data_IF_314400276100
#
_entry.id   IF_314400276100
#
_cell.length_a   1.000
_cell.length_b   1.000
_cell.length_c   1.000
_cell.angle_alpha   90.00
_cell.angle_beta   90.00
_cell.angle_gamma   90.00
#
_symmetry.space_group_name_H-M   'P 1'
#
loop_
_entity.id
_entity.type
_entity.pdbx_description
1 polymer ?
#
# COMPACT_ATOMS: atom_id res chain seq x y z
N UNK A 1 5.15 7.50 -15.74
CA UNK A 1 6.12 5.95 -15.77
C UNK A 1 5.09 4.91 -15.84
N UNK A 2 3.84 4.67 -16.23
CA UNK A 2 2.91 3.65 -17.20
C UNK A 2 3.37 3.96 -18.34
N UNK A 3 3.01 5.60 -19.38
CA UNK A 3 2.89 5.65 -20.38
C UNK A 3 4.54 5.31 -20.82
N UNK A 4 5.47 5.77 -20.11
CA UNK A 4 6.63 6.12 -20.21
C UNK A 4 7.39 4.28 -20.75
N UNK A 5 6.91 3.92 -19.99
CA UNK A 5 7.60 2.03 -19.72
C UNK A 5 6.60 1.59 -21.36
N UNK A 6 5.06 1.91 -21.25
CA UNK A 6 4.96 1.39 -22.96
C UNK A 6 5.38 1.76 -24.03
N UNK A 7 5.81 3.16 -23.92
CA UNK A 7 6.75 4.04 -24.95
C UNK A 7 8.30 2.93 -24.87
N UNK A 8 8.64 2.86 -24.16
CA UNK A 8 10.27 1.55 -24.48
C UNK A 8 10.00 0.70 -24.41
N UNK A 9 8.60 -0.24 -24.27
CA UNK A 9 8.62 -1.78 -24.91
C UNK A 9 7.48 -1.38 -26.41
N UNK A 10 7.67 -0.19 -27.19
CA UNK A 10 7.37 -0.02 -28.35
C UNK A 10 5.97 -0.18 -28.43
N UNK A 11 4.84 0.20 -27.65
CA UNK A 11 3.34 -0.12 -27.40
C UNK A 11 2.40 1.03 -27.30
N UNK A 12 1.52 1.17 -27.68
CA UNK A 12 0.30 2.29 -27.45
C UNK A 12 0.46 2.48 -26.33
N UNK A 13 0.37 4.13 -25.75
CA UNK A 13 0.34 4.94 -24.93
C UNK A 13 -0.99 4.98 -23.62
N UNK A 14 -2.07 4.88 -24.75
CA UNK A 14 -3.01 4.63 -24.49
C UNK A 14 -3.74 3.74 -23.08
N UNK A 15 -2.52 2.65 -22.76
CA UNK A 15 -2.60 1.60 -21.39
C UNK A 15 -2.19 2.60 -20.47
N UNK A 16 -1.74 3.57 -20.03
CA UNK A 16 -1.56 4.78 -19.15
C UNK A 16 -2.86 5.86 -18.90
N UNK A 17 -4.29 5.40 -19.34
CA UNK A 17 -5.22 6.53 -18.86
C UNK A 17 -6.03 6.23 -17.98
N UNK A 18 -6.44 5.28 -17.42
CA UNK A 18 -7.18 4.72 -16.51
C UNK A 18 -6.02 3.13 -15.60
N UNK A 19 -6.45 3.44 -14.24
CA UNK A 19 -5.84 2.49 -13.68
C UNK A 19 -6.32 0.97 -13.50
N UNK A 20 -7.60 0.86 -14.39
CA UNK A 20 -7.81 -0.64 -15.33
C UNK A 20 -7.14 -0.86 -16.14
N UNK A 21 -6.57 -0.01 -17.29
CA UNK A 21 -6.00 -0.72 -18.79
C UNK A 21 -4.71 -0.62 -18.24
N UNK A 22 -3.75 -0.22 -17.33
CA UNK A 22 -2.92 0.03 -16.58
C UNK A 22 -2.26 -1.69 -15.93
N UNK A 23 -3.78 -1.92 -15.01
CA UNK A 23 -3.65 -3.30 -14.95
C UNK A 23 -3.59 -4.53 -16.19
N UNK A 24 -4.43 -4.69 -16.97
CA UNK A 24 -4.83 -4.76 -17.94
C UNK A 24 -3.12 -5.13 -18.68
N UNK A 25 -2.25 -4.02 -18.86
CA UNK A 25 -0.93 -3.69 -19.23
C UNK A 25 0.34 -4.72 -18.65
N UNK A 26 -0.16 -3.99 -17.06
CA UNK A 26 0.66 -4.95 -16.22
C UNK A 26 0.89 -6.33 -16.59
N UNK A 27 -0.15 -7.42 -16.54
CA UNK A 27 -0.63 -8.25 -16.73
C UNK A 27 -0.40 -9.21 -17.98
N UNK A 28 -0.43 -8.38 -19.21
CA UNK A 28 -0.41 -8.83 -20.70
C UNK A 28 1.11 -8.64 -21.05
N UNK A 29 1.75 -7.63 -20.77
CA UNK A 29 3.06 -7.11 -21.67
C UNK A 29 3.76 -7.16 -20.25
N UNK A 30 4.02 -6.53 -19.22
CA UNK A 30 4.90 -6.59 -18.04
C UNK A 30 5.08 -8.31 -17.44
N UNK A 31 4.35 -8.98 -16.96
CA UNK A 31 4.26 -9.68 -16.14
C UNK A 31 4.79 -10.74 -16.60
N UNK A 32 3.91 -10.87 -18.04
CA UNK A 32 4.35 -11.71 -19.40
C UNK A 32 6.04 -11.86 -19.85
N UNK A 33 6.15 -10.56 -19.92
CA UNK A 33 7.53 -10.52 -20.07
C UNK A 33 8.36 -10.95 -19.33
N UNK A 34 8.27 -10.32 -17.98
CA UNK A 34 9.37 -11.24 -16.90
C UNK A 34 9.52 -12.86 -16.73
N UNK A 35 8.51 -13.17 -17.04
CA UNK A 35 8.21 -14.87 -16.53
C UNK A 35 8.76 -15.36 -17.98
N UNK A 36 9.01 -14.78 -19.12
CA UNK A 36 9.50 -15.45 -20.37
C UNK A 36 11.46 -14.98 -20.10
N UNK A 37 11.27 -14.11 -19.19
CA UNK A 37 12.75 -13.68 -19.14
C UNK A 37 13.42 -14.41 -18.17
N UNK A 38 12.64 -14.83 -16.96
CA UNK A 38 13.01 -15.50 -15.87
C UNK A 38 12.94 -17.11 -16.37
N UNK A 39 12.10 -17.54 -17.40
CA UNK A 39 12.35 -19.01 -17.67
C UNK A 39 13.54 -19.07 -18.60
N UNK A 40 14.20 -18.02 -19.32
CA UNK A 40 15.33 -17.98 -20.17
C UNK A 40 16.41 -18.19 -19.14
N UNK A 41 16.52 -17.22 -18.38
CA UNK A 41 17.65 -17.01 -17.69
C UNK A 41 17.72 -18.73 -16.64
N UNK A 42 16.80 -19.30 -16.07
CA UNK A 42 17.37 -20.64 -15.52
C UNK A 42 18.01 -21.58 -16.28
N UNK A 43 17.51 -21.19 -17.97
CA UNK A 43 18.70 -21.82 -18.75
C UNK A 43 19.87 -21.89 -19.14
N UNK A 44 20.36 -20.46 -18.67
CA UNK A 44 20.84 -19.57 -19.00
C UNK A 44 22.37 -19.09 -18.16
N UNK A 45 22.31 -20.09 -16.76
CA UNK A 45 22.65 -19.34 -15.37
C UNK A 45 24.36 -19.06 -15.55
N UNK A 46 25.24 -19.97 -16.72
CA UNK A 46 26.63 -20.09 -16.64
C UNK A 46 27.11 -19.16 -17.66
N UNK A 47 26.05 -17.99 -17.82
CA UNK A 47 26.47 -16.95 -19.03
C UNK A 47 26.26 -15.56 -18.57
N UNK A 48 27.30 -15.31 -17.82
CA UNK A 48 27.50 -13.52 -17.03
C UNK A 48 26.58 -12.60 -17.72
N UNK A 49 26.63 -12.13 -18.70
CA UNK A 49 25.85 -11.10 -19.41
C UNK A 49 24.77 -11.43 -20.04
N UNK A 50 24.06 -12.30 -19.17
CA UNK A 50 22.91 -12.76 -20.61
C UNK A 50 22.08 -12.25 -19.56
N UNK A 51 21.99 -12.09 -18.33
CA UNK A 51 20.59 -11.09 -17.80
C UNK A 51 20.94 -9.59 -18.70
N UNK A 52 22.48 -8.95 -18.73
CA UNK A 52 22.00 -7.81 -19.05
C UNK A 52 21.61 -7.76 -20.40
N UNK A 53 21.84 -8.59 -21.34
CA UNK A 53 21.96 -8.59 -22.28
C UNK A 53 19.97 -8.92 -22.69
N UNK A 54 19.39 -10.06 -22.01
CA UNK A 54 17.74 -10.25 -22.08
C UNK A 54 16.81 -9.42 -21.54
N UNK A 55 17.48 -8.60 -20.38
CA UNK A 55 16.43 -7.80 -19.71
C UNK A 55 15.76 -7.08 -20.50
N UNK A 56 13.95 -7.62 -20.13
CA UNK A 56 13.44 -6.86 -21.24
C UNK A 56 12.58 -5.62 -20.77
N UNK A 57 13.34 -4.73 -20.06
CA UNK A 57 12.65 -3.37 -19.25
C UNK A 57 14.17 -2.39 -19.52
N UNK A 58 15.13 -3.03 -20.54
CA UNK A 58 16.03 -1.81 -20.57
C UNK A 58 16.31 -0.87 -20.68
N UNK A 59 16.05 -0.16 -21.78
CA UNK A 59 15.34 1.04 -22.01
C UNK A 59 14.13 1.90 -21.54
N UNK A 60 13.77 1.31 -20.28
CA UNK A 60 12.92 1.99 -19.04
C UNK A 60 14.21 2.56 -18.09
N UNK A 61 14.29 1.61 -17.80
CA UNK A 61 15.97 1.93 -16.46
C UNK A 61 17.26 2.57 -17.98
N UNK A 62 17.14 3.01 -18.66
CA UNK A 62 18.30 3.83 -19.24
C UNK A 62 18.58 5.41 -18.56
N UNK A 63 17.62 5.89 -17.82
CA UNK A 63 17.84 7.23 -17.13
C UNK A 63 18.63 6.85 -15.62
N UNK A 64 18.88 5.33 -15.79
CA UNK A 64 19.89 5.53 -14.26
C UNK A 64 21.04 5.95 -14.43
N UNK A 65 21.44 6.86 -13.40
CA UNK A 65 22.54 7.64 -13.15
C UNK A 65 23.86 6.32 -13.10
N UNK A 66 23.59 5.18 -12.84
CA UNK A 66 24.79 4.32 -13.01
C UNK A 66 24.41 3.34 -13.59
N UNK A 67 24.91 2.35 -14.59
CA UNK A 67 24.39 1.39 -15.03
C UNK A 67 24.11 0.36 -14.30
N UNK A 68 22.52 -0.02 -14.15
CA UNK A 68 21.68 -1.40 -13.74
C UNK A 68 22.66 -1.89 -13.41
N UNK A 69 23.23 -2.98 -14.72
CA UNK A 69 24.02 -4.00 -14.88
C UNK A 69 25.54 -3.95 -14.84
N UNK A 70 25.87 -4.93 -14.39
CA UNK A 70 27.63 -4.88 -14.17
C UNK A 70 28.04 -5.68 -15.77
N UNK A 71 27.28 -7.04 -15.74
CA UNK A 71 27.73 -8.23 -16.81
C UNK A 71 29.20 -8.62 -16.86
N UNK A 72 29.28 -8.67 -15.42
CA UNK A 72 30.76 -9.59 -14.05
C UNK A 72 29.86 -10.88 -13.83
N UNK A 73 28.64 -10.72 -13.11
CA UNK A 73 28.13 -11.82 -12.54
C UNK A 73 26.58 -11.93 -12.43
N UNK A 74 26.37 -13.02 -13.16
CA UNK A 74 25.19 -13.44 -13.23
C UNK A 74 24.35 -13.02 -12.16
N UNK A 75 24.32 -14.07 -11.14
CA UNK A 75 23.61 -13.11 -9.84
C UNK A 75 23.83 -11.95 -9.15
N UNK A 76 25.10 -11.46 -9.37
CA UNK A 76 24.74 -10.10 -9.02
C UNK A 76 23.95 -8.93 -10.03
N UNK A 77 23.31 -9.28 -11.10
CA UNK A 77 22.95 -9.12 -12.42
C UNK A 77 21.61 -9.24 -12.20
N UNK A 78 21.29 -10.86 -12.04
CA UNK A 78 19.96 -11.18 -11.50
C UNK A 78 19.30 -10.45 -10.29
N UNK A 79 19.86 -10.32 -9.35
CA UNK A 79 19.47 -9.20 -7.98
C UNK A 79 18.78 -7.82 -8.96
N UNK A 80 20.29 -7.54 -8.99
CA UNK A 80 19.61 -6.16 -9.82
C UNK A 80 18.17 -6.15 -10.87
N UNK A 81 18.07 -7.22 -11.48
CA UNK A 81 17.07 -7.33 -12.44
C UNK A 81 15.51 -7.56 -11.10
N UNK A 82 15.75 -8.60 -10.41
CA UNK A 82 14.77 -8.69 -9.51
C UNK A 82 14.50 -7.54 -8.76
N UNK A 83 15.51 -6.38 -8.69
CA UNK A 83 15.26 -5.11 -7.88
C UNK A 83 14.02 -3.97 -8.51
N UNK A 84 15.07 -4.16 -9.87
CA UNK A 84 13.62 -3.35 -10.96
C UNK A 84 12.80 -3.76 -11.40
N UNK A 85 12.60 -4.87 -11.29
CA UNK A 85 11.11 -5.47 -11.23
C UNK A 85 10.13 -5.23 -9.87
N UNK A 86 10.84 -5.31 -9.16
CA UNK A 86 10.51 -5.15 -7.68
C UNK A 86 9.58 -3.73 -7.31
N UNK A 87 10.37 -2.98 -8.04
CA UNK A 87 10.03 -0.95 -8.67
C UNK A 87 8.42 -1.40 -9.45
N UNK A 88 8.85 -1.39 -10.41
CA UNK A 88 7.80 -1.40 -11.14
C UNK A 88 6.39 -2.47 -10.67
N UNK A 89 6.74 -3.49 -9.76
CA UNK A 89 5.52 -4.15 -9.30
C UNK A 89 4.57 -2.87 -7.85
N UNK A 90 5.80 -2.48 -7.76
CA UNK A 90 5.52 -1.18 -6.08
C UNK A 90 4.90 -0.24 -7.50
N UNK A 91 4.97 0.07 -8.20
CA UNK A 91 4.01 1.30 -9.24
C UNK A 91 2.56 0.84 -9.78
N UNK A 92 2.52 -0.44 -9.82
CA UNK A 92 1.17 -1.03 -10.46
C UNK A 92 0.49 -1.21 -9.34
N UNK A 93 1.19 -1.94 -8.23
CA UNK A 93 0.40 -2.00 -7.00
C UNK A 93 -0.32 -0.84 -6.44
N UNK A 94 0.69 0.42 -6.71
CA UNK A 94 0.21 1.63 -6.04
C UNK A 94 -0.89 2.41 -7.13
N UNK A 95 -0.95 1.99 -8.23
CA UNK A 95 -2.30 2.21 -9.48
C UNK A 95 -3.34 1.54 -8.65
N UNK A 96 -3.27 -0.10 -8.63
CA UNK A 96 -4.50 -0.70 -8.27
C UNK A 96 -4.97 -0.06 -7.11
N UNK A 97 -4.13 0.02 -5.49
CA UNK A 97 -4.86 0.88 -4.73
C UNK A 97 -5.41 1.83 -4.94
N UNK A 98 -5.16 2.66 -6.09
CA UNK A 98 -5.77 3.69 -6.91
C UNK A 98 -7.16 3.59 -7.40
N UNK A 99 -7.22 2.60 -7.85
CA UNK A 99 -8.32 2.43 -9.00
C UNK A 99 -9.86 2.79 -8.15
N UNK A 100 -10.13 2.29 -7.17
CA UNK A 100 -11.24 2.64 -6.52
C UNK A 100 -11.36 4.06 -6.48
N UNK A 101 -10.71 5.01 -6.42
CA UNK A 101 -10.73 6.56 -7.07
C UNK A 101 -10.85 6.98 -7.87
N UNK A 102 -10.80 6.28 -9.08
CA UNK A 102 -11.68 6.16 -10.46
C UNK A 102 -13.07 5.98 -10.65
N UNK A 103 -13.40 5.11 -9.40
CA UNK A 103 -14.78 4.87 -9.13
C UNK A 103 -15.56 5.72 -8.68
N UNK A 104 -14.98 5.89 -7.34
CA UNK A 104 -15.66 6.95 -6.14
C UNK A 104 -15.31 8.22 -6.61
N UNK A 105 -16.85 8.37 -7.25
CA UNK A 105 -16.80 10.41 -7.60
C UNK A 105 -16.68 11.03 -6.07
N UNK A 106 -17.54 10.89 -4.60
CA UNK A 106 -17.63 11.64 -3.88
C UNK A 106 -16.38 12.02 -2.92
N UNK A 107 -16.49 13.10 -2.77
CA UNK A 107 -15.14 13.29 -1.56
C UNK A 107 -15.25 12.33 -0.22
N UNK A 108 -17.09 12.11 0.13
CA UNK A 108 -17.26 11.57 1.14
C UNK A 108 -16.59 10.20 1.06
N UNK A 109 -17.43 9.36 -0.35
CA UNK A 109 -16.79 8.16 -0.57
C UNK A 109 -15.41 7.77 -0.24
N UNK A 110 -14.52 8.60 -1.02
CA UNK A 110 -13.13 8.87 -0.84
C UNK A 110 -12.34 8.68 0.21
N UNK A 111 -13.08 9.08 1.30
CA UNK A 111 -12.57 9.27 2.18
C UNK A 111 -13.20 8.06 3.42
N UNK A 112 -14.19 7.68 3.06
CA UNK A 112 -14.61 5.89 3.75
C UNK A 112 -13.98 5.21 2.83
N UNK A 113 -13.18 5.27 1.84
CA UNK A 113 -12.94 3.87 1.00
C UNK A 113 -10.94 3.98 1.80
N UNK A 114 -10.70 5.02 2.01
CA UNK A 114 -9.10 5.29 2.85
C UNK A 114 -9.51 5.00 3.79
N UNK A 115 -10.20 4.97 4.76
CA UNK A 115 -10.64 5.11 5.78
C UNK A 115 -10.42 3.49 6.22
N UNK A 116 -11.83 2.92 5.32
CA UNK A 116 -11.87 1.30 5.65
C UNK A 116 -11.35 0.56 5.24
N UNK A 117 -10.43 0.32 3.76
CA UNK A 117 -9.59 0.07 3.01
C UNK A 117 -8.35 -0.14 2.90
N UNK A 118 -7.51 1.18 2.96
CA UNK A 118 -6.45 1.77 2.73
C UNK A 118 -5.75 2.22 4.08
N UNK A 119 -6.56 3.12 4.63
CA UNK A 119 -5.53 3.24 6.00
C UNK A 119 -5.07 2.26 7.17
N UNK A 120 -3.86 2.44 7.06
CA UNK A 120 -2.77 1.05 8.15
C UNK A 120 -2.97 1.77 9.33
N UNK A 121 -2.96 3.08 9.72
CA UNK A 121 -2.72 3.71 11.03
C UNK A 121 -4.16 4.76 10.72
N UNK A 122 -4.66 4.97 11.50
CA UNK A 122 -6.25 6.38 11.96
C UNK A 122 -5.95 6.44 12.98
N UNK A 123 -5.24 8.07 13.08
CA UNK A 123 -5.81 8.79 14.31
C UNK A 123 -6.85 9.93 14.37
N UNK A 124 -7.06 9.57 15.45
CA UNK A 124 -8.43 10.89 16.58
C UNK A 124 -8.37 11.26 17.54
N UNK A 125 -9.04 12.37 18.17
CA UNK A 125 -9.16 12.71 19.55
C UNK A 125 -10.08 11.46 19.91
N UNK A 126 -10.36 11.67 21.22
CA UNK A 126 -11.34 10.67 21.70
C UNK A 126 -12.54 11.35 21.54
N UNK A 127 -12.84 12.41 21.33
CA UNK A 127 -13.84 13.30 21.12
C UNK A 127 -14.85 12.78 20.08
N UNK A 128 -13.95 12.96 18.67
CA UNK A 128 -14.22 12.90 17.22
C UNK A 128 -14.53 11.50 17.52
N UNK A 129 -13.89 10.36 18.28
CA UNK A 129 -14.30 9.12 18.28
C UNK A 129 -15.71 8.48 18.54
N UNK A 130 -15.88 9.55 19.79
CA UNK A 130 -17.61 9.49 20.60
C UNK A 130 -18.57 10.23 19.78
N UNK A 131 -18.20 11.17 19.02
CA UNK A 131 -19.16 12.08 18.40
C UNK A 131 -19.32 11.00 16.92
N UNK A 132 -18.30 10.30 16.26
CA UNK A 132 -18.56 9.66 14.92
C UNK A 132 -18.44 8.09 15.18
N UNK A 133 -18.57 7.52 15.98
CA UNK A 133 -19.28 6.20 16.69
C UNK A 133 -19.95 5.37 16.07
N UNK A 134 -21.16 6.03 15.83
CA UNK A 134 -22.46 5.55 14.96
C UNK A 134 -21.57 5.34 13.18
N UNK A 135 -21.58 6.49 12.34
CA UNK A 135 -20.85 6.39 11.34
C UNK A 135 -19.57 5.32 11.54
N UNK A 136 -18.52 5.38 12.19
CA UNK A 136 -17.55 4.14 11.88
C UNK A 136 -18.61 2.80 11.98
N UNK A 137 -19.68 2.57 12.50
CA UNK A 137 -19.83 1.44 13.27
C UNK A 137 -20.93 1.02 11.70
N UNK A 138 -21.19 1.97 10.92
CA UNK A 138 -22.16 1.49 10.24
C UNK A 138 -21.38 1.70 8.72
N UNK A 139 -19.58 2.14 8.30
CA UNK A 139 -19.11 2.07 7.77
C UNK A 139 -18.34 0.63 7.68
N UNK A 140 -18.12 0.49 8.73
CA UNK A 140 -17.87 -1.06 9.08
C UNK A 140 -16.20 -1.06 9.76
N UNK A 141 -16.13 0.20 9.81
CA UNK A 141 -14.39 0.54 10.32
C UNK A 141 -14.08 -0.85 11.35
N UNK A 142 -12.50 -1.49 10.95
CA UNK A 142 -12.35 -2.62 11.57
C UNK A 142 -10.64 -2.44 12.03
N UNK A 143 -10.25 -2.57 13.07
CA UNK A 143 -8.75 -2.12 13.90
C UNK A 143 -8.72 -3.35 15.07
N UNK A 144 -7.20 -4.05 14.84
CA UNK A 144 -7.08 -5.13 15.61
C UNK A 144 -6.01 -4.03 16.87
N UNK A 145 -5.63 -3.12 16.77
CA UNK A 145 -4.84 -2.78 17.54
C UNK A 145 -5.25 -0.56 18.03
N UNK A 146 -5.16 -0.47 18.98
CA UNK A 146 -5.50 0.60 20.13
C UNK A 146 -4.47 1.06 20.77
N UNK A 147 -4.23 2.01 20.26
CA UNK A 147 -3.02 3.49 21.30
C UNK A 147 -3.41 4.45 21.16
N UNK A 148 -3.68 4.84 22.94
CA UNK A 148 -4.27 6.09 23.07
C UNK A 148 -3.20 6.65 23.78
N UNK A 149 -2.65 7.80 23.59
CA UNK A 149 -1.65 9.58 24.49
C UNK A 149 -2.32 9.70 25.65
N UNK A 150 -1.87 10.44 26.86
CA UNK A 150 -2.80 11.03 27.66
C UNK A 150 -3.81 10.32 28.35
N UNK A 151 -3.56 8.89 28.47
CA UNK A 151 -4.62 8.19 28.97
C UNK A 151 -5.09 8.47 30.32
N UNK A 152 -4.56 9.11 31.55
CA UNK A 152 -4.66 9.64 32.53
C UNK A 152 -5.60 11.10 32.75
N UNK A 153 -5.59 12.07 31.44
CA UNK A 153 -6.73 13.22 31.07
C UNK A 153 -7.61 12.66 30.58
N UNK A 154 -8.13 11.51 30.15
CA UNK A 154 -9.49 11.20 29.50
C UNK A 154 -10.31 10.43 30.13
N UNK A 155 -11.37 10.84 29.99
CA UNK A 155 -12.69 10.03 30.75
C UNK A 155 -12.50 9.08 30.70
N UNK A 156 -12.85 8.19 31.70
CA UNK A 156 -13.50 6.86 31.35
C UNK A 156 -14.23 6.16 30.31
N UNK A 157 -15.26 6.99 30.46
CA UNK A 157 -16.27 6.76 29.14
C UNK A 157 -15.71 7.25 27.44
N UNK A 158 -14.68 8.09 27.80
CA UNK A 158 -14.17 8.22 26.71
C UNK A 158 -12.87 7.78 26.29
N UNK A 159 -12.31 6.87 27.39
CA UNK A 159 -11.26 6.15 26.98
C UNK A 159 -12.20 4.50 26.49
N UNK A 160 -13.05 4.07 26.80
CA UNK A 160 -14.11 3.10 26.22
C UNK A 160 -14.60 2.99 25.22
N UNK A 161 -14.98 4.37 24.40
CA UNK A 161 -16.01 4.56 23.36
C UNK A 161 -14.79 3.77 22.12
N UNK A 162 -13.86 4.29 22.15
CA UNK A 162 -12.45 3.89 20.94
C UNK A 162 -11.96 2.27 20.91
N UNK A 163 -12.55 1.74 21.77
CA UNK A 163 -12.28 0.54 22.15
C UNK A 163 -13.68 -0.61 21.31
N UNK A 164 -14.67 0.34 20.87
CA UNK A 164 -16.27 -0.17 20.43
C UNK A 164 -16.67 0.45 19.71
N UNK A 165 -15.42 0.93 18.25
CA UNK A 165 -16.00 1.66 17.41
C UNK A 165 -16.04 0.71 15.86
N UNK A 166 -15.89 -0.71 16.43
CA UNK A 166 -15.85 -1.84 15.23
C UNK A 166 -16.93 -2.56 15.54
N UNK A 167 -17.99 -3.49 14.87
CA UNK A 167 -18.79 -4.17 15.22
C UNK A 167 -17.98 -5.54 15.23
N UNK A 168 -18.81 -6.56 16.28
CA UNK A 168 -18.15 -7.74 17.10
C UNK A 168 -18.60 -8.78 15.64
N UNK A 169 -17.42 -9.72 15.26
CA UNK A 169 -17.98 -10.55 14.33
C UNK A 169 -17.80 -11.85 14.87
N UNK A 170 -18.45 -12.61 14.71
CA UNK A 170 -18.52 -14.13 15.20
C UNK A 170 -18.60 -14.21 16.70
N UNK A 171 -19.63 -13.36 17.25
CA UNK A 171 -19.48 -13.12 18.79
C UNK A 171 -18.02 -12.47 19.50
N UNK A 172 -16.88 -12.38 18.63
CA UNK A 172 -15.79 -11.39 19.30
C UNK A 172 -15.43 -10.52 18.93
N UNK A 173 -14.65 -9.61 20.29
CA UNK A 173 -13.92 -8.50 19.77
C UNK A 173 -12.70 -8.75 18.60
N UNK A 174 -12.67 -8.04 17.66
CA UNK A 174 -11.57 -8.13 16.58
C UNK A 174 -9.68 -7.05 17.85
N UNK A 175 -10.87 -6.44 18.16
CA UNK A 175 -9.36 -6.08 19.14
C UNK A 175 -8.22 -6.56 19.49
N UNK A 176 -7.06 -6.86 19.27
CA UNK A 176 -5.90 -7.37 19.71
C UNK A 176 -4.84 -6.93 20.68
N UNK A 177 -4.86 -5.69 21.04
CA UNK A 177 -4.19 -4.58 22.03
C UNK A 177 -4.38 -3.67 22.09
N UNK A 178 -4.64 -3.21 23.21
CA UNK A 178 -4.88 -2.19 23.80
C UNK A 178 -3.62 -1.15 24.80
N UNK A 179 -3.05 0.13 23.94
CA UNK A 179 -2.18 0.20 24.79
C UNK A 179 -2.55 1.84 25.48
N UNK A 180 -2.41 1.57 26.64
CA UNK A 180 -2.41 3.25 27.27
C UNK A 180 -1.57 4.26 28.11
N UNK A 181 -1.20 5.17 27.05
CA UNK A 181 0.09 5.58 27.77
C UNK A 181 -0.18 7.35 28.38
N UNK A 182 -0.13 7.28 29.52
CA UNK A 182 -0.32 8.59 30.55
C UNK A 182 -0.07 8.69 31.97
N UNK A 183 -0.26 9.87 32.33
CA UNK A 183 0.99 9.70 33.34
C UNK A 183 -0.03 10.12 35.18
N UNK A 184 -0.83 9.56 35.76
CA UNK A 184 -1.62 9.80 36.53
C UNK A 184 -1.17 10.11 37.98
N UNK A 185 0.54 10.60 37.80
CA UNK A 185 0.46 12.26 38.74
C UNK A 185 0.03 13.17 38.13
N UNK A 186 -0.30 13.26 36.49
CA UNK A 186 -0.60 14.81 36.38
C UNK A 186 -1.97 15.15 36.49
N UNK A 187 -2.53 16.25 35.81
CA UNK A 187 -4.26 16.84 35.96
C UNK A 187 -5.14 15.80 35.56
N UNK A 188 -6.15 15.58 36.33
CA UNK A 188 -6.87 14.43 35.86
C UNK A 188 -8.10 14.66 34.92
N UNK A 189 -9.23 14.59 34.36
CA UNK A 189 -9.90 14.85 33.09
C UNK A 189 -10.74 16.13 33.60
N UNK A 190 -10.94 17.08 32.57
CA UNK A 190 -11.28 18.37 33.48
C UNK A 190 -13.12 18.33 33.45
N UNK A 191 -13.47 18.49 34.78
CA UNK A 191 -15.08 18.02 34.60
C UNK A 191 -15.48 19.05 35.01
N UNK A 192 -16.70 19.97 34.01
CA UNK A 192 -17.35 21.06 34.42
C UNK A 192 -19.24 20.41 35.21
N UNK A 193 -19.44 21.10 36.33
CA UNK A 193 -20.28 20.69 37.16
C UNK A 193 -21.29 21.92 36.27
#
# INVERSE_FOLDING_TARGET
EVERLARSLQLPEDVGYTCETAGYFWLLHVYSRWEIFLAACAGNENNQSFVRDRFPFKDFFSDTPKPVFSGESFEKDMRAAKGCFSHLKTVFQELEECRAFELLKSTADRANYLMTKQAKIVAMTCTHAALKRRDFLQLGFKYDNLLMEESAQILEIETFIPMLLQRQEDGHARLKRCILIGDHHQLPPVVKN
#
